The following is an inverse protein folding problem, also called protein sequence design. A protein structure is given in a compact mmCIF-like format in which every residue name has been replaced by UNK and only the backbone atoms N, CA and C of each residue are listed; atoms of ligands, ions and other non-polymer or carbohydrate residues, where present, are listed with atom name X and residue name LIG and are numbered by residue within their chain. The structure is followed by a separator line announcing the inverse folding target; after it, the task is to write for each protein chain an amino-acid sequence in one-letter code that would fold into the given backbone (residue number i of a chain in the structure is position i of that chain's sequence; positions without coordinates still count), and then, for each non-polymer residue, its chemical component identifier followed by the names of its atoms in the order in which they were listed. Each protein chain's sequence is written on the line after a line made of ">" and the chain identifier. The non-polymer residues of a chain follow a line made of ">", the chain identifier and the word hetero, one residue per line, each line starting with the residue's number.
data_IF_956594852371
#
_entry.id   IF_956594852371
#
_cell.length_a   1.000
_cell.length_b   1.000
_cell.length_c   1.000
_cell.angle_alpha   90.00
_cell.angle_beta   90.00
_cell.angle_gamma   90.00
#
_symmetry.space_group_name_H-M   'P 1'
#
loop_
_entity.id
_entity.type
_entity.pdbx_description
1 polymer ?
#
# COMPACT_ATOMS: atom_id res chain seq x y z
N UNK A 1 -55.41 77.71 -13.85
CA UNK A 1 -55.76 76.60 -13.09
C UNK A 1 -55.15 75.58 -13.95
N UNK A 2 -54.34 74.58 -13.32
CA UNK A 2 -54.51 73.42 -12.23
C UNK A 2 -54.35 72.15 -12.95
N UNK A 3 -53.53 71.52 -13.12
CA UNK A 3 -52.74 70.84 -12.72
C UNK A 3 -51.21 70.10 -13.16
N UNK A 4 -50.20 70.50 -13.15
CA UNK A 4 -49.52 69.72 -13.80
C UNK A 4 -48.89 68.05 -13.07
N UNK A 5 -49.81 67.15 -13.91
CA UNK A 5 -49.44 65.89 -13.19
C UNK A 5 -48.30 65.11 -13.34
N UNK A 6 -47.52 64.90 -11.84
CA UNK A 6 -46.12 64.71 -11.82
C UNK A 6 -46.67 63.25 -11.42
N UNK A 7 -46.70 62.54 -12.33
CA UNK A 7 -46.61 60.98 -12.60
C UNK A 7 -45.47 60.49 -12.03
N UNK A 8 -45.22 60.23 -10.74
CA UNK A 8 -43.93 59.25 -10.33
C UNK A 8 -43.66 58.20 -10.99
N UNK A 9 -42.85 58.21 -11.47
CA UNK A 9 -42.34 56.61 -12.08
C UNK A 9 -42.53 56.04 -10.87
N UNK A 10 -42.47 54.43 -10.84
CA UNK A 10 -42.44 53.63 -9.89
C UNK A 10 -41.20 52.91 -9.29
N UNK A 11 -40.92 52.40 -8.51
CA UNK A 11 -39.29 52.25 -7.92
C UNK A 11 -39.22 51.00 -8.78
N UNK A 12 -40.18 50.39 -9.46
CA UNK A 12 -40.13 49.41 -10.35
C UNK A 12 -39.59 49.25 -11.77
N UNK A 13 -40.52 50.68 -12.73
CA UNK A 13 -40.24 51.22 -13.88
C UNK A 13 -39.19 51.27 -13.77
N UNK A 14 -38.15 51.79 -12.78
CA UNK A 14 -36.76 52.14 -13.11
C UNK A 14 -35.73 51.09 -13.13
N UNK A 15 -35.67 50.25 -12.36
CA UNK A 15 -35.22 49.14 -12.12
C UNK A 15 -35.45 48.55 -12.58
N UNK A 16 -36.43 47.63 -13.86
CA UNK A 16 -36.47 46.52 -14.31
C UNK A 16 -36.95 45.43 -13.47
N UNK A 17 -38.00 43.95 -13.50
CA UNK A 17 -38.36 43.04 -12.95
C UNK A 17 -36.79 42.43 -12.49
N UNK A 18 -36.79 42.38 -10.71
CA UNK A 18 -35.73 41.75 -9.54
C UNK A 18 -35.74 40.55 -10.86
N UNK A 19 -34.10 40.25 -11.00
CA UNK A 19 -33.48 39.50 -11.70
C UNK A 19 -33.75 38.16 -10.26
N UNK A 20 -34.48 36.74 -11.50
CA UNK A 20 -34.86 35.88 -10.38
C UNK A 20 -33.85 35.41 -9.55
N UNK A 21 -34.07 35.07 -8.08
CA UNK A 21 -32.87 34.17 -7.92
C UNK A 21 -32.38 33.36 -7.70
N UNK A 22 -30.89 33.62 -7.70
CA UNK A 22 -30.31 32.60 -8.53
C UNK A 22 -30.62 30.93 -7.82
N UNK A 23 -30.75 30.02 -9.05
CA UNK A 23 -31.97 28.39 -8.27
C UNK A 23 -30.20 27.69 -8.27
N UNK A 24 -29.57 27.64 -6.73
CA UNK A 24 -28.78 27.02 -6.24
C UNK A 24 -28.99 25.41 -7.08
N UNK A 25 -28.30 24.63 -8.04
CA UNK A 25 -28.32 23.73 -8.77
C UNK A 25 -28.11 22.76 -7.69
N UNK A 26 -28.68 21.75 -7.34
CA UNK A 26 -28.73 20.45 -5.97
C UNK A 26 -26.74 19.85 -6.16
N UNK A 27 -26.55 20.07 -4.92
CA UNK A 27 -25.01 19.82 -5.23
C UNK A 27 -25.23 18.46 -4.98
N UNK A 28 -23.98 17.72 -5.31
CA UNK A 28 -23.52 16.41 -5.08
C UNK A 28 -24.51 15.70 -4.31
N UNK A 29 -24.98 14.36 -4.10
CA UNK A 29 -25.47 13.90 -3.44
C UNK A 29 -24.62 13.31 -2.08
N UNK A 30 -25.01 13.82 -1.14
CA UNK A 30 -24.03 14.35 0.43
C UNK A 30 -24.02 12.57 0.89
N UNK A 31 -24.95 11.82 0.52
CA UNK A 31 -25.43 10.59 1.52
C UNK A 31 -24.42 9.38 1.31
N UNK A 32 -23.99 9.78 -0.19
CA UNK A 32 -23.22 8.15 -0.92
C UNK A 32 -21.65 8.52 -0.46
N UNK A 33 -21.59 9.90 -0.42
CA UNK A 33 -20.19 10.35 0.26
C UNK A 33 -19.65 10.39 2.37
N UNK A 34 -21.26 10.05 2.55
CA UNK A 34 -21.18 10.01 3.99
C UNK A 34 -21.44 9.02 4.17
N UNK A 35 -21.96 7.74 3.53
CA UNK A 35 -21.73 6.35 3.62
C UNK A 35 -20.53 5.57 3.22
N UNK A 36 -19.74 6.46 2.24
CA UNK A 36 -18.31 6.01 1.86
C UNK A 36 -17.33 6.19 3.02
N UNK A 37 -17.37 7.35 3.37
CA UNK A 37 -16.47 8.00 4.43
C UNK A 37 -16.71 6.94 5.49
N UNK A 38 -18.11 6.54 6.51
CA UNK A 38 -18.36 5.48 7.36
C UNK A 38 -17.70 4.49 6.71
N UNK A 39 -18.04 4.24 5.50
CA UNK A 39 -17.18 2.74 5.67
C UNK A 39 -15.98 2.59 6.10
N UNK A 40 -15.06 3.63 5.07
CA UNK A 40 -13.83 3.86 5.36
C UNK A 40 -13.27 3.70 6.73
N UNK A 41 -14.17 4.50 7.51
CA UNK A 41 -13.88 4.58 9.23
C UNK A 41 -14.47 3.31 9.67
N UNK A 42 -14.84 2.63 9.28
CA UNK A 42 -15.41 1.17 9.88
C UNK A 42 -13.92 0.38 9.63
N UNK A 43 -13.74 0.15 7.82
CA UNK A 43 -12.55 -0.59 7.43
C UNK A 43 -11.27 -0.33 8.53
N UNK A 44 -10.93 1.17 8.96
CA UNK A 44 -9.86 1.53 9.05
C UNK A 44 -9.92 1.65 10.72
N UNK A 45 -10.92 1.07 11.14
CA UNK A 45 -11.44 0.63 12.40
C UNK A 45 -11.09 -1.05 13.15
N UNK A 46 -11.46 -1.82 11.88
CA UNK A 46 -11.24 -2.72 11.93
C UNK A 46 -9.84 -3.36 11.56
N UNK A 47 -9.23 -2.94 10.91
CA UNK A 47 -7.63 -3.02 10.51
C UNK A 47 -6.77 -2.71 12.15
N UNK A 48 -6.93 -1.81 12.73
CA UNK A 48 -6.68 -1.17 13.78
C UNK A 48 -6.84 -2.12 15.32
N UNK A 49 -7.70 -2.77 15.12
CA UNK A 49 -7.86 -3.73 15.84
C UNK A 49 -7.44 -4.97 15.90
N UNK A 50 -7.45 -5.17 14.70
CA UNK A 50 -6.50 -6.55 14.05
C UNK A 50 -5.13 -6.65 14.46
N UNK A 51 -4.42 -5.12 14.17
CA UNK A 51 -2.97 -4.89 14.72
C UNK A 51 -3.20 -4.94 15.96
N UNK A 52 -3.24 -4.36 16.84
CA UNK A 52 -3.68 -4.42 18.28
C UNK A 52 -3.86 -6.04 18.88
N UNK A 53 -4.87 -6.63 18.31
CA UNK A 53 -4.52 -8.23 18.57
C UNK A 53 -3.66 -9.07 18.06
N UNK A 54 -2.93 -8.43 17.55
CA UNK A 54 -1.80 -9.01 16.66
C UNK A 54 -1.93 -9.88 15.29
N UNK A 55 -3.22 -9.87 14.89
CA UNK A 55 -3.57 -10.71 14.03
C UNK A 55 -2.99 -10.04 12.40
N UNK A 56 -1.98 -9.00 13.00
CA UNK A 56 -1.36 -8.29 11.51
C UNK A 56 -0.11 -8.04 11.68
N UNK A 57 0.49 -8.41 10.75
CA UNK A 57 2.38 -8.12 10.92
C UNK A 57 2.35 -7.44 9.32
N UNK A 58 3.16 -6.37 9.82
CA UNK A 58 3.70 -5.66 8.66
C UNK A 58 4.41 -6.13 7.80
N UNK A 59 4.06 -6.35 6.70
CA UNK A 59 4.99 -7.37 5.67
C UNK A 59 6.50 -6.78 5.31
N UNK A 60 6.73 -5.96 5.64
CA UNK A 60 8.15 -5.30 5.69
C UNK A 60 9.00 -5.88 6.93
N UNK A 61 8.63 -6.47 8.34
CA UNK A 61 8.73 -6.88 8.93
C UNK A 61 9.28 -8.24 8.87
N UNK A 62 8.42 -8.72 8.47
CA UNK A 62 8.38 -9.91 8.11
C UNK A 62 9.22 -10.40 6.54
N UNK A 63 8.93 -9.77 5.98
CA UNK A 63 10.49 -9.69 4.58
C UNK A 63 11.99 -9.38 5.85
N UNK A 64 12.07 -8.41 6.34
CA UNK A 64 13.23 -8.16 6.99
C UNK A 64 13.71 -9.74 7.78
N UNK A 65 12.74 -9.56 9.00
CA UNK A 65 13.18 -10.70 9.37
C UNK A 65 13.58 -12.12 8.73
N UNK A 66 12.84 -12.51 7.96
CA UNK A 66 13.23 -13.56 6.71
C UNK A 66 14.58 -13.55 5.83
N UNK A 67 15.25 -12.22 5.58
CA UNK A 67 16.30 -11.95 4.58
C UNK A 67 17.11 -12.08 5.62
N UNK A 68 16.95 -11.83 7.22
CA UNK A 68 18.38 -11.83 7.94
C UNK A 68 18.23 -13.51 8.28
N UNK A 69 17.31 -14.22 8.45
CA UNK A 69 17.68 -15.92 8.96
C UNK A 69 17.64 -16.55 7.77
N UNK A 70 17.16 -15.95 6.43
CA UNK A 70 18.21 -16.74 4.81
C UNK A 70 19.58 -16.42 4.88
N UNK A 71 19.94 -15.11 5.43
CA UNK A 71 21.67 -14.77 4.95
C UNK A 71 22.33 -15.60 6.42
N UNK A 72 21.72 -15.44 7.31
CA UNK A 72 22.33 -16.64 8.22
C UNK A 72 22.50 -18.09 7.63
N UNK A 73 21.62 -18.60 7.53
CA UNK A 73 21.71 -19.99 6.88
C UNK A 73 22.33 -20.04 5.83
N UNK A 74 22.65 -19.21 5.25
CA UNK A 74 23.50 -19.26 3.86
C UNK A 74 25.21 -19.31 4.20
N UNK A 75 25.35 -18.25 5.00
CA UNK A 75 26.49 -17.97 5.58
C UNK A 75 27.02 -19.11 6.51
N UNK A 76 25.88 -19.46 7.26
CA UNK A 76 26.25 -21.01 7.93
C UNK A 76 26.45 -22.46 7.05
N UNK A 77 26.08 -22.36 6.10
CA UNK A 77 25.67 -23.24 4.97
C UNK A 77 27.20 -23.09 4.19
N UNK A 78 28.21 -21.81 3.73
CA UNK A 78 29.05 -21.53 3.09
C UNK A 78 29.98 -22.32 3.99
N UNK A 79 29.70 -22.07 5.18
CA UNK A 79 30.80 -22.33 6.11
C UNK A 79 31.21 -23.38 6.39
N UNK A 80 30.23 -25.01 6.29
CA UNK A 80 30.08 -26.26 6.67
C UNK A 80 31.16 -26.65 5.53
N UNK A 81 31.80 -26.44 4.34
CA UNK A 81 32.70 -27.13 3.84
C UNK A 81 34.26 -27.21 4.66
N UNK A 82 34.25 -26.22 5.07
CA UNK A 82 35.92 -25.63 6.16
C UNK A 82 35.53 -26.58 7.10
N UNK A 83 34.73 -26.35 7.99
CA UNK A 83 34.55 -27.01 9.33
C UNK A 83 34.37 -28.43 9.15
N UNK A 84 33.57 -28.66 8.08
CA UNK A 84 33.83 -30.47 7.59
C UNK A 84 35.06 -30.91 7.89
N UNK A 85 35.83 -30.17 7.05
CA UNK A 85 37.27 -30.36 6.54
C UNK A 85 37.98 -30.79 7.50
N UNK A 86 38.22 -30.04 8.41
CA UNK A 86 39.02 -29.34 9.33
C UNK A 86 38.72 -30.72 10.26
N UNK A 87 37.62 -30.91 10.76
CA UNK A 87 37.10 -31.47 11.20
C UNK A 87 37.31 -33.31 11.50
N UNK A 88 37.01 -33.81 10.00
CA UNK A 88 37.41 -34.95 9.38
C UNK A 88 38.84 -35.00 8.78
N UNK A 89 39.63 -34.20 8.63
CA UNK A 89 40.80 -34.13 8.29
C UNK A 89 40.75 -34.18 6.54
N UNK A 90 39.74 -33.72 5.93
CA UNK A 90 39.45 -34.15 4.41
C UNK A 90 40.76 -33.27 3.48
N UNK A 91 40.78 -33.61 2.45
CA UNK A 91 41.74 -33.32 1.36
C UNK A 91 41.15 -31.92 0.58
N UNK A 92 41.91 -30.62 0.51
CA UNK A 92 41.64 -29.63 -0.02
C UNK A 92 40.82 -29.95 -1.66
N UNK A 93 41.37 -30.79 -2.28
CA UNK A 93 39.89 -31.06 -3.23
C UNK A 93 38.58 -31.85 -3.13
N UNK A 94 38.25 -32.14 -2.04
CA UNK A 94 37.57 -32.48 -1.51
C UNK A 94 36.49 -31.06 -1.04
N UNK A 95 37.33 -30.49 -0.49
CA UNK A 95 36.48 -29.29 0.51
C UNK A 95 36.15 -28.65 -0.52
N UNK A 96 36.50 -28.24 -1.49
CA UNK A 96 36.20 -27.42 -2.29
C UNK A 96 35.06 -28.27 -3.47
N UNK A 97 35.33 -29.04 -3.61
CA UNK A 97 33.95 -30.18 -4.57
C UNK A 97 32.81 -29.69 -3.43
N UNK A 98 32.62 -29.73 -2.29
CA UNK A 98 31.84 -29.70 -1.39
C UNK A 98 31.27 -28.47 -1.54
N UNK A 99 32.15 -27.59 -1.76
CA UNK A 99 32.06 -25.41 -0.92
C UNK A 99 31.19 -25.44 -2.77
N UNK A 100 31.57 -26.23 -4.01
CA UNK A 100 31.42 -26.16 -5.49
C UNK A 100 29.83 -26.65 -5.30
N UNK A 101 29.30 -28.14 -4.71
CA UNK A 101 28.27 -28.30 -4.61
C UNK A 101 27.35 -27.12 -3.99
N UNK A 102 27.40 -27.07 -2.78
CA UNK A 102 26.61 -26.08 -2.11
C UNK A 102 26.28 -25.02 -2.52
N UNK A 103 27.17 -24.36 -3.20
CA UNK A 103 26.83 -23.13 -4.52
C UNK A 103 25.89 -23.26 -5.89
N UNK A 104 26.49 -24.56 -6.31
CA UNK A 104 25.27 -24.56 -6.65
C UNK A 104 23.87 -25.01 -6.68
N UNK A 105 23.62 -25.66 -5.42
CA UNK A 105 22.39 -26.09 -4.64
C UNK A 105 21.88 -24.62 -4.59
N UNK A 106 22.68 -23.84 -4.00
CA UNK A 106 21.92 -22.75 -3.76
C UNK A 106 21.52 -21.19 -4.82
N UNK A 107 22.25 -21.56 -6.12
CA UNK A 107 21.72 -20.87 -6.82
C UNK A 107 20.85 -21.88 -7.56
N UNK A 108 20.57 -23.17 -7.95
CA UNK A 108 19.34 -23.38 -8.24
C UNK A 108 18.37 -23.12 -7.72
N UNK A 109 18.12 -22.84 -6.31
CA UNK A 109 17.55 -22.70 -5.07
C UNK A 109 16.69 -21.39 -5.63
N UNK A 110 17.49 -20.40 -5.82
CA UNK A 110 17.11 -19.09 -6.20
C UNK A 110 17.16 -18.69 -7.59
N UNK A 111 17.43 -19.81 -8.62
CA UNK A 111 16.57 -19.70 -9.64
C UNK A 111 15.56 -20.38 -10.04
N UNK A 112 14.66 -21.29 -9.24
CA UNK A 112 13.58 -21.72 -9.02
C UNK A 112 12.69 -20.72 -8.19
N UNK A 113 13.22 -19.79 -7.30
CA UNK A 113 12.28 -19.05 -6.41
C UNK A 113 11.85 -17.55 -7.39
N UNK A 114 12.38 -17.14 -8.13
CA UNK A 114 12.34 -16.38 -9.83
C UNK A 114 11.20 -16.58 -10.30
N UNK A 115 10.86 -18.20 -10.87
CA UNK A 115 9.94 -18.64 -11.90
C UNK A 115 8.31 -18.64 -11.47
N UNK A 116 7.99 -18.82 -9.54
CA UNK A 116 6.65 -18.86 -9.59
C UNK A 116 6.04 -17.54 -8.99
N UNK A 117 6.63 -16.18 -9.08
CA UNK A 117 6.44 -15.04 -8.73
C UNK A 117 5.22 -14.41 -9.64
N UNK A 118 5.48 -14.67 -11.44
CA UNK A 118 4.95 -13.68 -12.45
C UNK A 118 2.87 -14.31 -12.24
N UNK A 119 2.88 -13.87 -11.02
CA UNK A 119 1.20 -14.16 -11.11
C UNK A 119 0.41 -12.96 -10.82
N UNK A 120 -0.31 -12.31 -11.70
CA UNK A 120 -1.23 -11.42 -12.12
C UNK A 120 -1.77 -10.96 -10.34
N UNK A 121 -1.46 -9.23 -10.32
CA UNK A 121 -2.05 -8.47 -9.58
C UNK A 121 -2.04 -7.17 -10.16
#
# INVERSE_FOLDING_TARGET
>A
MSKRDGSRRTLEDILGPAPAPPTRKPGRPVEDHRQKLVLAQAQLAEIRAAKMRGELVPAADVEREWTAALSDLRAGLLALPSRVGAKLALSRETVAAIDSEIRITLSALAASSGKDGGGDV
#
